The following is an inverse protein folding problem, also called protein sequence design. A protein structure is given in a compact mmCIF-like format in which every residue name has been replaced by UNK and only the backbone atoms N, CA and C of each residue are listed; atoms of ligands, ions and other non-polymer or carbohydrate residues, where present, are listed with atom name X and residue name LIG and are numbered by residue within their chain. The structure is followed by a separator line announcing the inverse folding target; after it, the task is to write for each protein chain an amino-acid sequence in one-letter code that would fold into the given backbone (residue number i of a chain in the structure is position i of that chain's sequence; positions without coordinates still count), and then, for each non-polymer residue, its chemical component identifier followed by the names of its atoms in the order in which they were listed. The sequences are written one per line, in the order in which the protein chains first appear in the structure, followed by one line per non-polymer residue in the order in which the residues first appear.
data_IF_177405153866
#
_entry.id   IF_177405153866
#
_cell.length_a   1.000
_cell.length_b   1.000
_cell.length_c   1.000
_cell.angle_alpha   90.00
_cell.angle_beta   90.00
_cell.angle_gamma   90.00
#
_symmetry.space_group_name_H-M   'P 1'
#
loop_
_entity.id
_entity.type
_entity.pdbx_description
1 polymer ?
#
# COMPACT_ATOMS: atom_id res chain seq x y z
N UNK A 1 15.35 -24.24 -15.74
CA UNK A 1 15.29 -23.57 -15.72
C UNK A 1 14.53 -22.96 -15.03
N UNK A 2 15.00 -22.09 -14.71
CA UNK A 2 14.42 -21.56 -14.65
C UNK A 2 14.48 -20.82 -13.32
N UNK A 3 14.36 -20.90 -12.79
CA UNK A 3 14.76 -20.34 -12.22
C UNK A 3 14.31 -19.19 -11.91
N UNK A 4 14.54 -18.33 -12.43
CA UNK A 4 14.22 -17.18 -12.97
C UNK A 4 12.44 -16.93 -12.00
N UNK A 5 12.14 -18.02 -11.70
CA UNK A 5 10.36 -17.60 -11.07
C UNK A 5 11.00 -17.11 -9.52
N UNK A 6 11.66 -17.15 -8.92
CA UNK A 6 12.17 -16.60 -7.55
C UNK A 6 12.47 -15.38 -8.37
N UNK A 7 12.94 -14.49 -8.86
CA UNK A 7 13.47 -13.52 -9.35
C UNK A 7 12.60 -12.69 -10.05
N UNK A 8 11.64 -13.30 -10.56
CA UNK A 8 10.21 -12.88 -10.93
C UNK A 8 9.09 -12.52 -9.96
N UNK A 9 9.48 -13.29 -8.89
CA UNK A 9 8.09 -12.75 -7.83
C UNK A 9 8.46 -11.55 -6.39
N UNK A 10 9.44 -11.53 -7.37
CA UNK A 10 10.16 -10.28 -6.59
C UNK A 10 9.60 -8.59 -7.21
N UNK A 11 9.67 -8.92 -8.56
CA UNK A 11 9.66 -7.61 -9.42
C UNK A 11 8.06 -8.22 -10.41
N UNK A 12 7.28 -6.85 -10.40
CA UNK A 12 5.82 -6.76 -10.87
C UNK A 12 5.50 -5.91 -11.49
N UNK A 13 5.43 -6.10 -13.32
CA UNK A 13 4.62 -4.53 -14.02
C UNK A 13 2.97 -4.84 -13.80
N UNK A 14 2.37 -4.39 -13.73
CA UNK A 14 1.09 -4.25 -13.89
C UNK A 14 0.20 -3.08 -14.67
N UNK A 15 -0.52 -3.32 -15.96
CA UNK A 15 -0.96 -2.26 -16.35
C UNK A 15 -2.01 -1.22 -15.27
N UNK A 16 -2.17 -0.66 -16.16
CA UNK A 16 -3.03 0.76 -15.08
C UNK A 16 -4.74 0.85 -15.31
N UNK A 17 -4.99 -0.14 -16.11
CA UNK A 17 -6.97 0.01 -16.36
C UNK A 17 -6.62 -1.59 -16.36
N UNK A 18 -7.39 -2.06 -15.65
CA UNK A 18 -8.06 -3.49 -15.68
C UNK A 18 -9.41 -3.97 -15.90
N UNK A 19 -9.63 -5.09 -16.71
CA UNK A 19 -11.30 -5.38 -16.70
C UNK A 19 -11.01 -6.51 -15.38
N UNK A 20 -12.66 -5.66 -14.29
CA UNK A 20 -12.16 -6.69 -13.10
C UNK A 20 -14.09 -6.44 -12.68
N UNK A 21 -14.85 -7.40 -11.84
CA UNK A 21 -16.06 -7.66 -11.63
C UNK A 21 -16.12 -6.33 -10.46
N UNK A 22 -17.18 -5.54 -10.96
CA UNK A 22 -17.56 -4.47 -10.17
C UNK A 22 -18.55 -4.62 -9.04
N UNK A 23 -18.77 -5.65 -7.97
CA UNK A 23 -20.07 -5.22 -7.28
C UNK A 23 -21.21 -4.88 -7.32
N UNK A 24 -20.77 -3.34 -7.35
CA UNK A 24 -21.84 -2.50 -7.36
C UNK A 24 -22.49 -1.96 -8.64
N UNK A 25 -21.72 -2.31 -9.68
CA UNK A 25 -22.35 -2.05 -10.96
C UNK A 25 -22.65 -3.67 -11.28
N UNK A 26 -22.26 -4.82 -10.96
CA UNK A 26 -22.77 -6.16 -11.26
C UNK A 26 -22.27 -6.78 -12.38
N UNK A 27 -21.04 -6.40 -12.57
CA UNK A 27 -20.81 -6.74 -14.15
C UNK A 27 -19.30 -6.22 -14.53
N UNK A 28 -18.43 -6.83 -15.03
CA UNK A 28 -17.16 -6.86 -15.33
C UNK A 28 -17.09 -4.73 -16.14
N UNK A 29 -16.12 -4.38 -15.52
CA UNK A 29 -16.00 -3.12 -15.96
C UNK A 29 -14.67 -2.73 -15.86
N UNK A 30 -14.22 -1.39 -16.91
CA UNK A 30 -12.54 -1.20 -16.91
C UNK A 30 -12.47 -0.74 -15.59
N UNK A 31 -11.36 -0.74 -15.37
CA UNK A 31 -11.20 0.03 -13.53
C UNK A 31 -9.60 0.17 -13.47
N UNK A 32 -9.00 1.21 -13.09
CA UNK A 32 -8.22 1.65 -13.04
C UNK A 32 -7.20 1.78 -11.56
N UNK A 33 -6.17 1.19 -11.92
CA UNK A 33 -5.30 0.70 -10.51
C UNK A 33 -4.48 1.93 -10.27
N UNK A 34 -4.48 2.09 -8.44
CA UNK A 34 -3.24 2.62 -8.40
C UNK A 34 -2.63 2.20 -7.22
N UNK A 35 -1.73 2.63 -6.63
CA UNK A 35 -1.42 2.29 -5.33
C UNK A 35 -1.77 2.75 -3.98
N UNK A 36 -2.00 2.19 -3.10
CA UNK A 36 -2.33 2.88 -1.64
C UNK A 36 -0.86 3.34 -1.27
N UNK A 37 -1.76 4.50 -0.51
CA UNK A 37 -0.17 5.41 0.15
C UNK A 37 -1.18 6.01 1.41
N UNK A 38 -0.89 5.38 2.77
CA UNK A 38 -1.15 6.10 3.90
C UNK A 38 -1.29 7.62 3.53
N UNK A 39 -2.26 8.70 4.28
CA UNK A 39 -2.41 9.86 4.00
C UNK A 39 -1.81 10.56 4.98
N UNK A 40 -1.51 11.65 5.03
CA UNK A 40 -1.03 12.42 6.33
C UNK A 40 -2.01 12.24 7.33
N UNK A 41 -0.91 12.27 8.28
CA UNK A 41 -1.64 12.16 9.76
C UNK A 41 -1.68 13.51 10.32
N UNK A 42 -3.25 13.59 11.10
CA UNK A 42 -3.40 15.05 11.44
C UNK A 42 -2.81 14.96 13.29
N UNK A 43 -1.78 15.77 12.87
CA UNK A 43 -0.74 16.28 13.97
C UNK A 43 -2.02 16.94 15.31
N UNK A 44 -3.18 17.23 14.88
CA UNK A 44 -4.22 17.60 16.16
C UNK A 44 -4.85 16.94 16.42
N UNK A 45 -5.04 15.74 15.89
CA UNK A 45 -5.62 14.36 16.88
C UNK A 45 -5.11 13.85 18.30
N UNK A 46 -6.12 13.99 19.21
CA UNK A 46 -5.78 13.32 20.11
C UNK A 46 -4.07 12.56 20.62
N UNK A 47 -5.03 11.35 20.05
CA UNK A 47 -3.59 10.06 19.95
C UNK A 47 -2.07 11.22 19.38
N UNK A 48 -2.36 11.61 18.63
CA UNK A 48 -0.99 12.46 18.21
C UNK A 48 -0.70 13.57 19.37
N UNK A 49 -1.06 14.12 19.72
CA UNK A 49 -1.06 15.24 20.79
C UNK A 49 -0.60 14.72 22.20
N UNK A 50 -1.16 13.48 22.43
CA UNK A 50 -0.36 12.83 23.31
C UNK A 50 0.92 12.09 22.89
N UNK A 51 1.31 11.74 22.25
CA UNK A 51 2.30 10.84 21.62
C UNK A 51 3.68 11.83 21.48
N UNK A 52 2.96 13.42 21.14
CA UNK A 52 4.02 14.41 21.15
C UNK A 52 4.26 14.40 22.57
N UNK A 53 3.31 14.62 23.57
CA UNK A 53 3.74 15.03 24.69
C UNK A 53 4.74 14.21 25.63
N UNK A 54 4.63 12.45 25.28
CA UNK A 54 5.51 12.22 25.71
C UNK A 54 6.61 11.98 25.33
N UNK A 55 7.01 12.51 24.61
CA UNK A 55 8.39 13.05 24.17
C UNK A 55 9.57 14.05 25.03
N UNK A 56 8.35 15.39 25.12
CA UNK A 56 9.08 16.01 26.71
C UNK A 56 9.37 15.29 28.01
N UNK A 57 10.55 16.07 28.54
CA UNK A 57 10.51 15.67 30.00
C UNK A 57 11.91 14.82 30.11
N UNK A 58 11.96 14.39 31.41
CA UNK A 58 13.13 13.56 31.81
C UNK A 58 12.49 12.13 31.75
N UNK A 59 13.38 11.23 31.75
CA UNK A 59 13.42 9.54 31.76
C UNK A 59 14.00 8.86 30.53
N UNK A 60 14.95 9.51 29.56
CA UNK A 60 15.77 8.65 28.79
C UNK A 60 14.94 8.64 27.49
N UNK A 61 15.19 7.49 27.03
CA UNK A 61 14.45 6.60 26.06
C UNK A 61 12.89 6.36 26.02
N UNK A 62 11.43 7.44 25.49
CA UNK A 62 10.21 7.09 25.63
C UNK A 62 9.73 6.28 24.70
N UNK A 63 10.37 5.53 23.76
CA UNK A 63 10.03 4.89 22.37
C UNK A 63 10.71 4.14 21.91
N UNK A 64 10.02 2.53 21.94
CA UNK A 64 11.37 1.14 21.69
C UNK A 64 11.60 2.19 19.89
N UNK A 65 13.21 1.40 19.99
CA UNK A 65 13.36 1.44 18.47
C UNK A 65 14.39 0.42 17.84
N UNK A 66 13.90 0.01 16.58
CA UNK A 66 14.28 -0.63 16.43
C UNK A 66 15.88 -0.48 16.00
N UNK A 67 17.12 -1.22 16.30
CA UNK A 67 17.78 -0.93 16.11
C UNK A 67 18.97 -1.51 14.31
N UNK A 68 18.30 -2.81 14.28
CA UNK A 68 17.94 -3.22 12.98
C UNK A 68 16.94 -3.53 12.24
N UNK A 69 16.56 -2.63 11.62
CA UNK A 69 15.46 -3.58 10.69
C UNK A 69 15.90 -4.41 9.57
N UNK A 70 15.09 -5.28 9.80
CA UNK A 70 15.36 -6.96 9.13
C UNK A 70 14.61 -6.93 7.30
N UNK A 71 13.39 -5.97 7.87
CA UNK A 71 12.75 -6.13 6.41
C UNK A 71 12.98 -5.12 4.90
N UNK A 72 13.11 -5.63 3.93
CA UNK A 72 14.30 -4.36 2.80
C UNK A 72 12.62 -3.94 2.31
N UNK A 73 11.65 -5.10 1.94
CA UNK A 73 10.54 -4.87 0.88
C UNK A 73 9.17 -4.67 1.73
N UNK A 74 8.47 -3.78 1.72
CA UNK A 74 6.59 -3.40 1.56
C UNK A 74 5.92 -4.23 0.92
N UNK A 75 4.93 -4.73 1.52
CA UNK A 75 3.52 -4.96 0.78
C UNK A 75 3.38 -3.70 0.31
N UNK A 76 2.78 -4.05 -1.10
CA UNK A 76 1.94 -3.13 -2.21
C UNK A 76 0.58 -3.44 -2.42
N UNK A 77 -0.59 -2.23 -2.28
CA UNK A 77 -1.68 -2.66 -1.45
C UNK A 77 -1.82 -1.72 -3.01
N UNK A 78 -3.05 -2.64 -3.99
CA UNK A 78 -3.93 -2.02 -5.31
C UNK A 78 -5.25 -1.00 -4.74
N UNK A 79 -5.33 -0.13 -4.82
CA UNK A 79 -6.88 0.02 -5.04
C UNK A 79 -7.38 0.14 -6.39
N UNK A 80 -8.38 -0.42 -6.77
CA UNK A 80 -8.63 -0.78 -7.90
C UNK A 80 -10.49 0.55 -8.21
N UNK A 81 -10.55 1.46 -8.63
CA UNK A 81 -11.15 2.20 -9.01
C UNK A 81 -12.49 2.37 -10.07
N UNK A 82 -13.84 1.78 -10.03
CA UNK A 82 -14.31 1.42 -11.46
C UNK A 82 -14.61 3.26 -11.85
N UNK A 83 -14.42 2.44 -12.92
CA UNK A 83 -14.66 3.87 -14.35
C UNK A 83 -16.28 4.03 -14.25
N UNK A 84 -17.20 3.75 -14.29
CA UNK A 84 -18.66 3.72 -14.16
C UNK A 84 -19.32 4.26 -12.98
N UNK A 85 -18.98 3.45 -11.37
CA UNK A 85 -19.60 4.11 -10.60
C UNK A 85 -18.76 4.04 -9.35
N UNK A 86 -17.61 4.41 -9.78
CA UNK A 86 -16.44 5.24 -9.01
C UNK A 86 -16.13 4.69 -7.44
N UNK A 87 -16.66 3.18 -7.54
CA UNK A 87 -16.56 2.23 -6.32
C UNK A 87 -14.56 2.29 -6.13
N UNK A 88 -14.49 2.02 -5.27
CA UNK A 88 -12.93 1.76 -5.02
C UNK A 88 -12.68 0.61 -4.10
N UNK A 89 -11.85 -0.38 -4.48
CA UNK A 89 -11.92 -1.88 -3.40
C UNK A 89 -10.41 -1.94 -3.09
N UNK A 90 -10.24 -2.41 -2.22
CA UNK A 90 -8.47 -3.05 -2.24
C UNK A 90 -8.20 -4.15 -2.16
N UNK A 91 -7.32 -4.67 -2.81
CA UNK A 91 -6.67 -6.10 -2.69
C UNK A 91 -5.74 -6.14 -1.48
N UNK A 92 -5.47 -7.44 -1.26
CA UNK A 92 -4.48 -8.08 -0.25
C UNK A 92 -3.68 -7.47 -0.25
N UNK A 93 -2.57 -7.48 0.43
CA UNK A 93 -1.19 -6.81 0.16
C UNK A 93 -0.09 -8.03 -0.58
N UNK A 94 1.14 -7.31 -1.68
CA UNK A 94 1.48 -8.51 -1.89
C UNK A 94 3.29 -8.44 -1.80
N UNK A 95 3.95 -9.30 -1.39
CA UNK A 95 4.93 -8.26 -0.96
C UNK A 95 5.83 -8.55 -1.83
N UNK A 96 6.36 -7.46 -2.36
CA UNK A 96 7.16 -7.03 -3.92
C UNK A 96 8.49 -6.92 -3.49
N UNK A 97 9.61 -6.59 -4.33
CA UNK A 97 10.28 -5.94 -4.77
C UNK A 97 10.40 -4.81 -5.29
N UNK A 98 9.80 -5.07 -6.28
CA UNK A 98 9.55 -3.73 -7.47
C UNK A 98 8.15 -4.16 -7.90
N UNK A 99 7.82 -2.60 -8.29
CA UNK A 99 6.22 -2.75 -8.59
C UNK A 99 5.97 -1.19 -9.35
N UNK A 100 5.68 -1.48 -10.38
CA UNK A 100 5.31 -0.58 -11.47
C UNK A 100 4.53 -0.60 -12.26
N UNK A 101 3.28 0.70 -12.44
CA UNK A 101 2.66 0.40 -13.36
C UNK A 101 2.91 0.82 -14.80
N UNK A 102 2.22 0.13 -15.45
CA UNK A 102 2.90 0.15 -16.81
C UNK A 102 1.54 1.10 -18.02
N UNK A 103 1.80 2.13 -18.41
CA UNK A 103 0.24 2.20 -19.53
C UNK A 103 0.57 1.15 -20.49
N UNK A 104 -1.24 0.37 -20.66
CA UNK A 104 -1.39 -0.12 -21.77
C UNK A 104 -1.86 0.44 -23.06
#
# INVERSE_FOLDING_TARGET
MFKLPAYSEFIMNMPKEINRFCPKCKKHTVQKISIYKAGKRRGTAAGERRHALRKKGYGGQKFPKLAKPAKTTKKVTLIETCTTCKKKMMNKGIRIRKFELIAV
#
